data_IF_851106301156
#
_entry.id   IF_851106301156
#
_cell.length_a   1.000
_cell.length_b   1.000
_cell.length_c   1.000
_cell.angle_alpha   90.00
_cell.angle_beta   90.00
_cell.angle_gamma   90.00
#
_symmetry.space_group_name_H-M   'P 1'
#
loop_
_entity.id
_entity.type
_entity.pdbx_description
1 polymer ?
#
# COMPACT_ATOMS: atom_id res chain seq x y z
N UNK A 1 -24.58 7.81 -11.36
CA UNK A 1 -23.87 6.53 -10.92
C UNK A 1 -22.57 6.46 -10.59
N UNK A 2 -22.24 6.79 -9.48
CA UNK A 2 -20.76 6.87 -8.79
C UNK A 2 -19.93 5.44 -9.44
N UNK A 3 -18.84 5.76 -9.65
CA UNK A 3 -18.36 4.97 -9.97
C UNK A 3 -16.91 4.61 -8.56
N UNK A 4 -17.35 4.43 -7.73
CA UNK A 4 -16.41 3.63 -6.88
C UNK A 4 -15.39 3.08 -7.77
N UNK A 5 -13.85 3.17 -7.18
CA UNK A 5 -12.84 2.97 -7.79
C UNK A 5 -12.87 1.26 -7.69
N UNK A 6 -12.82 0.59 -8.62
CA UNK A 6 -12.82 -0.88 -8.43
C UNK A 6 -11.34 -1.39 -8.34
N UNK A 7 -11.71 -1.36 -6.51
CA UNK A 7 -10.12 -1.78 -5.75
C UNK A 7 -10.36 -3.25 -5.67
N UNK A 8 -9.40 -4.34 -6.02
CA UNK A 8 -9.43 -5.73 -6.00
C UNK A 8 -9.29 -5.82 -4.34
N UNK A 9 -9.57 -6.73 -4.08
CA UNK A 9 -9.77 -7.72 -2.68
C UNK A 9 -8.13 -7.03 -1.96
N UNK A 10 -6.70 -7.29 -2.94
CA UNK A 10 -5.57 -6.74 -2.59
C UNK A 10 -5.51 -5.62 -2.19
N UNK A 11 -5.83 -4.47 -2.75
CA UNK A 11 -5.84 -2.99 -3.21
C UNK A 11 -6.25 -3.08 -1.65
N UNK A 12 -7.52 -3.27 -1.33
CA UNK A 12 -8.88 -2.84 -0.15
C UNK A 12 -7.65 -3.19 1.17
N UNK A 13 -7.30 -4.63 0.82
CA UNK A 13 -6.43 -5.37 2.08
C UNK A 13 -5.50 -4.44 2.61
N UNK A 14 -4.22 -3.41 1.66
CA UNK A 14 -3.45 -3.11 2.04
C UNK A 14 -3.64 -1.92 2.30
N UNK A 15 -4.68 -1.24 1.83
CA UNK A 15 -4.49 0.49 1.82
C UNK A 15 -5.56 0.20 3.20
N UNK A 16 -5.92 -0.67 3.72
CA UNK A 16 -6.97 -0.79 5.08
C UNK A 16 -5.83 -1.07 6.46
N UNK A 17 -4.70 -1.53 5.51
CA UNK A 17 -3.84 -2.58 6.80
C UNK A 17 -3.03 -1.02 7.03
N UNK A 18 -2.72 -0.46 5.92
CA UNK A 18 -1.78 0.80 6.09
C UNK A 18 -2.47 1.96 6.41
N UNK A 19 -3.37 2.19 6.48
CA UNK A 19 -4.28 3.49 7.15
C UNK A 19 -4.65 3.04 8.55
N UNK A 20 -4.59 2.12 9.09
CA UNK A 20 -4.49 0.85 10.51
C UNK A 20 -2.90 0.98 11.05
N UNK A 21 -2.64 0.98 10.53
CA UNK A 21 -1.10 0.68 11.40
C UNK A 21 -0.26 2.03 10.97
N UNK A 22 0.01 2.89 10.30
CA UNK A 22 -0.01 4.89 10.13
C UNK A 22 -0.70 5.10 11.76
N UNK A 23 -2.12 5.26 11.28
CA UNK A 23 -3.31 6.80 11.73
C UNK A 23 -3.76 5.71 13.37
N UNK A 24 -3.63 4.15 13.48
CA UNK A 24 -4.56 3.79 14.27
C UNK A 24 -3.84 3.84 15.57
N UNK A 25 -4.46 3.95 16.77
CA UNK A 25 -3.86 3.96 18.25
C UNK A 25 -3.73 2.55 18.52
N UNK A 26 -4.19 1.94 17.91
CA UNK A 26 -4.75 0.47 19.08
C UNK A 26 -5.20 -1.25 18.10
N UNK A 27 -4.22 -1.64 16.74
CA UNK A 27 -4.92 -2.48 15.95
C UNK A 27 -4.69 -3.56 15.73
N UNK A 28 -3.21 -3.86 16.01
CA UNK A 28 -2.35 -5.19 15.83
C UNK A 28 -2.97 -6.15 15.24
N UNK A 29 -4.40 -6.19 16.87
CA UNK A 29 -5.12 -8.02 16.57
C UNK A 29 -5.94 -8.06 15.38
N UNK A 30 -6.31 -6.93 14.92
CA UNK A 30 -7.57 -6.51 14.50
C UNK A 30 -6.77 -6.75 12.55
N UNK A 31 -6.22 -6.02 12.58
CA UNK A 31 -5.31 -6.08 11.07
C UNK A 31 -4.40 -8.12 11.59
N UNK A 32 -4.02 -8.53 12.55
CA UNK A 32 -3.41 -9.69 12.18
C UNK A 32 -4.81 -10.70 12.16
N UNK A 33 -6.42 -10.65 12.74
CA UNK A 33 -7.57 -11.43 12.49
C UNK A 33 -7.67 -11.44 10.63
N UNK A 34 -7.50 -10.27 10.20
CA UNK A 34 -7.58 -9.41 8.76
C UNK A 34 -7.13 -10.71 7.86
N UNK A 35 -5.65 -10.52 7.77
CA UNK A 35 -4.91 -11.34 7.41
C UNK A 35 -5.07 -12.74 7.57
N UNK A 36 -5.30 -13.53 9.20
CA UNK A 36 -5.70 -14.51 9.01
C UNK A 36 -6.90 -15.35 8.09
N UNK A 37 -7.74 -14.42 8.48
CA UNK A 37 -8.79 -14.33 7.17
C UNK A 37 -9.12 -14.84 5.79
N UNK A 38 -8.53 -14.00 5.49
CA UNK A 38 -8.00 -13.57 4.58
C UNK A 38 -7.09 -14.92 3.35
N UNK A 39 -5.86 -14.91 3.88
CA UNK A 39 -4.52 -15.70 3.85
C UNK A 39 -4.83 -17.03 4.27
N UNK A 40 -5.26 -17.58 5.65
CA UNK A 40 -5.22 -18.73 6.23
C UNK A 40 -4.01 -18.91 7.12
N UNK A 41 -3.55 -19.73 6.94
CA UNK A 41 -2.13 -20.05 7.93
C UNK A 41 -1.08 -19.22 7.21
N UNK A 42 -1.15 -18.92 6.03
CA UNK A 42 0.01 -17.50 6.03
C UNK A 42 -0.24 -16.42 6.37
N UNK A 43 -1.28 -16.02 6.56
CA UNK A 43 -1.58 -14.33 7.22
C UNK A 43 -0.51 -13.94 8.03
N UNK A 44 -0.25 -14.87 8.91
CA UNK A 44 1.38 -14.15 9.71
C UNK A 44 2.39 -13.86 9.02
N UNK A 45 2.66 -14.84 7.95
CA UNK A 45 3.57 -14.40 7.23
C UNK A 45 3.66 -13.09 6.27
N UNK A 46 2.03 -12.66 5.70
CA UNK A 46 1.84 -12.04 4.88
C UNK A 46 1.66 -10.90 5.31
N UNK A 47 1.48 -10.98 7.05
CA UNK A 47 1.25 -9.48 7.70
C UNK A 47 2.60 -9.46 8.02
N UNK A 48 3.88 -10.04 8.63
CA UNK A 48 5.07 -9.82 8.41
C UNK A 48 6.23 -8.80 7.39
N UNK A 49 5.48 -9.70 6.30
CA UNK A 49 6.27 -8.43 5.21
C UNK A 49 5.34 -7.67 4.64
N UNK A 50 4.36 -7.01 5.45
CA UNK A 50 3.90 -5.87 4.98
C UNK A 50 4.90 -5.07 5.80
N UNK A 51 4.47 -5.51 7.35
CA UNK A 51 5.08 -4.54 8.41
C UNK A 51 6.64 -4.12 7.87
N UNK A 52 7.78 -5.35 7.41
CA UNK A 52 8.98 -4.93 7.07
C UNK A 52 8.98 -4.00 5.74
N UNK A 53 7.96 -4.38 4.87
CA UNK A 53 7.76 -3.22 3.69
C UNK A 53 7.54 -1.93 4.49
N UNK A 54 6.79 -1.64 5.37
CA UNK A 54 6.23 -0.18 5.81
C UNK A 54 7.46 0.22 6.38
N UNK A 55 7.97 -0.68 7.42
CA UNK A 55 9.76 -0.21 8.40
C UNK A 55 10.48 0.17 7.11
N UNK A 56 10.41 -0.22 6.21
CA UNK A 56 11.58 0.09 4.93
C UNK A 56 10.79 1.34 4.27
N UNK A 57 10.01 1.42 4.37
CA UNK A 57 9.05 2.91 3.20
C UNK A 57 9.37 3.56 4.15
N UNK A 58 9.18 3.67 5.59
CA UNK A 58 8.94 4.76 6.38
C UNK A 58 10.58 5.11 6.75
N UNK A 59 11.38 4.64 6.75
CA UNK A 59 12.98 4.93 6.76
C UNK A 59 13.72 5.53 5.68
N UNK A 60 12.92 5.29 4.03
CA UNK A 60 13.83 4.91 2.74
C UNK A 60 13.00 6.58 2.15
N UNK A 61 11.74 6.94 2.55
CA UNK A 61 10.84 7.85 1.92
C UNK A 61 12.07 9.48 2.33
N UNK A 62 11.96 9.86 0.55
CA UNK A 62 12.41 10.96 0.62
C UNK A 62 11.42 12.47 1.34
N UNK A 63 10.34 12.31 1.75
CA UNK A 63 8.97 12.76 2.18
C UNK A 63 8.31 12.34 3.42
N UNK A 64 7.90 12.92 3.95
CA UNK A 64 6.28 12.35 5.03
C UNK A 64 5.47 11.82 3.56
N UNK A 65 4.53 10.66 4.02
CA UNK A 65 3.75 10.11 3.43
C UNK A 65 2.45 11.20 3.67
N UNK A 66 1.26 11.21 2.78
CA UNK A 66 0.30 11.39 3.29
C UNK A 66 -0.79 10.27 3.18
N UNK A 67 -0.75 9.71 4.16
CA UNK A 67 -1.89 8.85 4.28
C UNK A 67 -3.25 9.02 5.02
N UNK A 68 -4.16 8.53 4.18
CA UNK A 68 -5.77 8.32 4.17
C UNK A 68 -6.47 8.40 5.95
N UNK A 69 -7.27 8.70 6.05
CA UNK A 69 -7.98 8.41 7.43
C UNK A 69 -8.55 7.28 6.85
N UNK A 70 -8.78 5.78 7.97
CA UNK A 70 -9.35 4.76 8.15
C UNK A 70 -10.43 4.87 7.88
N UNK A 71 -11.35 4.48 6.60
CA UNK A 71 -12.79 4.61 6.31
C UNK A 71 -12.71 5.87 4.65
N UNK A 72 -11.89 6.28 4.30
CA UNK A 72 -11.91 7.25 3.48
C UNK A 72 -11.90 6.52 2.16
N UNK A 73 -13.22 6.88 1.59
CA UNK A 73 -13.62 6.29 -0.03
C UNK A 73 -12.12 6.59 -1.29
N UNK A 74 -11.42 7.15 -0.72
CA UNK A 74 -10.46 7.89 -1.79
C UNK A 74 -9.10 7.72 -1.34
N UNK A 75 -8.23 6.96 -2.20
CA UNK A 75 -6.98 6.66 -2.22
C UNK A 75 -6.04 8.70 -1.94
N UNK A 76 -4.98 8.58 -1.29
CA UNK A 76 -4.27 9.72 -1.54
C UNK A 76 -2.66 9.04 -2.75
N UNK A 77 -2.20 9.98 -3.07
CA UNK A 77 -1.44 10.00 -4.18
C UNK A 77 0.12 9.01 -3.89
N UNK A 78 0.01 9.14 -2.37
CA UNK A 78 0.96 8.62 -1.77
C UNK A 78 0.58 6.75 -1.66
N UNK A 79 -0.78 6.64 -1.20
CA UNK A 79 -1.04 5.48 -1.19
C UNK A 79 -1.29 4.34 -2.59
N UNK A 80 -1.64 5.47 -4.19
CA UNK A 80 -1.51 5.14 -4.95
C UNK A 80 -0.07 4.76 -5.75
N UNK A 81 0.82 5.34 -5.25
CA UNK A 81 2.06 5.23 -5.58
C UNK A 81 2.87 4.07 -5.16
N UNK A 82 2.28 3.63 -3.71
CA UNK A 82 2.52 2.16 -3.15
C UNK A 82 2.07 1.35 -3.68
N UNK A 83 0.53 1.67 -4.10
CA UNK A 83 0.27 -0.16 -4.86
C UNK A 83 0.48 -0.08 -5.83
N UNK A 84 0.85 1.03 -6.91
CA UNK A 84 1.36 0.71 -8.01
C UNK A 84 2.92 0.19 -8.00
N UNK A 85 3.90 0.37 -7.27
CA UNK A 85 4.85 -0.12 -6.69
C UNK A 85 4.75 -1.71 -6.48
N UNK A 86 4.17 -1.76 -5.97
CA UNK A 86 3.55 -3.52 -5.53
C UNK A 86 3.32 -4.42 -7.04
N UNK A 87 2.12 -3.81 -7.48
CA UNK A 87 1.24 -4.26 -8.68
C UNK A 87 2.83 -4.21 -9.58
N UNK A 88 3.42 -3.53 -9.35
CA UNK A 88 4.74 -3.28 -10.90
C UNK A 88 5.60 -4.83 -10.20
N UNK A 89 5.47 -4.72 -8.98
CA UNK A 89 6.77 -5.66 -8.99
C UNK A 89 6.03 -7.37 -8.94
N UNK A 90 4.43 -7.39 -8.98
CA UNK A 90 3.65 -8.47 -8.97
C UNK A 90 3.51 -8.95 -10.52
N UNK A 91 3.88 -8.04 -11.11
CA UNK A 91 3.16 -8.01 -12.61
C UNK A 91 5.03 -8.24 -13.52
N UNK A 92 6.24 -8.01 -12.96
CA UNK A 92 7.78 -7.89 -13.48
C UNK A 92 7.40 -6.81 -14.52
N UNK A 93 7.11 -5.72 -14.12
CA UNK A 93 7.17 -4.33 -15.15
C UNK A 93 8.18 -3.72 -14.46
N UNK A 94 9.47 -4.22 -14.54
CA UNK A 94 10.45 -3.31 -13.93
C UNK A 94 11.16 -1.75 -14.03
N UNK A 95 10.21 -1.32 -15.82
CA UNK A 95 10.55 -0.11 -15.75
C UNK A 95 9.75 1.01 -14.81
N UNK A 96 8.44 0.10 -14.62
CA UNK A 96 7.15 0.71 -13.74
C UNK A 96 8.03 0.79 -12.17
N UNK A 97 8.03 -0.38 -12.15
CA UNK A 97 8.64 -0.62 -10.42
C UNK A 97 9.95 0.43 -9.95
N UNK A 98 10.79 0.75 -10.94
CA UNK A 98 12.09 1.44 -11.00
C UNK A 98 11.81 3.18 -11.01
N UNK A 99 10.72 3.13 -11.19
CA UNK A 99 10.30 4.76 -11.50
C UNK A 99 9.84 4.97 -10.44
N UNK A 100 8.60 4.16 -9.95
CA UNK A 100 8.01 3.75 -8.66
C UNK A 100 8.98 4.00 -7.42
N UNK A 101 10.16 3.29 -7.43
CA UNK A 101 11.51 3.29 -6.23
C UNK A 101 11.72 4.83 -6.38
N UNK A 102 11.96 5.47 -7.75
CA UNK A 102 12.98 6.60 -7.68
C UNK A 102 11.80 7.85 -7.10
N UNK A 103 10.49 7.72 -7.35
CA UNK A 103 9.47 8.47 -6.68
C UNK A 103 9.72 8.47 -5.22
N UNK A 104 9.42 7.27 -4.70
CA UNK A 104 9.42 7.01 -2.93
C UNK A 104 10.85 7.40 -2.40
N UNK A 105 11.87 6.77 -2.96
CA UNK A 105 12.96 6.92 -2.38
C UNK A 105 14.10 7.65 -2.42
N UNK A 106 15.26 7.71 -1.68
CA UNK A 106 16.83 8.14 -1.93
C UNK A 106 17.59 7.02 -2.81
N UNK A 107 18.40 7.68 -3.10
CA UNK A 107 19.04 6.25 -3.92
C UNK A 107 19.39 5.53 -3.45
N UNK A 108 20.55 5.62 -2.30
CA UNK A 108 21.26 4.97 -1.21
C UNK A 108 19.79 4.25 -0.67
N UNK A 109 19.12 4.10 -0.50
CA UNK A 109 17.81 3.16 0.49
C UNK A 109 17.04 2.65 -0.80
N UNK A 110 16.99 2.40 -2.40
CA UNK A 110 15.91 2.17 -3.38
C UNK A 110 16.69 0.76 -3.30
N UNK A 111 17.15 -0.16 -3.09
CA UNK A 111 18.01 -1.16 -2.69
C UNK A 111 16.40 -2.14 -1.50
N UNK A 112 17.37 -1.32 -0.13
CA UNK A 112 16.30 -1.31 0.78
C UNK A 112 14.87 -1.89 0.38
N UNK A 113 13.96 -1.16 -0.24
CA UNK A 113 12.67 -0.86 -0.34
C UNK A 113 12.25 -1.60 -1.49
N UNK A 114 13.26 -1.79 -2.37
CA UNK A 114 12.88 -2.69 -3.78
C UNK A 114 13.00 -4.47 -2.71
N UNK A 115 13.81 -4.77 -2.33
CA UNK A 115 13.75 -5.98 -1.61
C UNK A 115 12.54 -6.61 -0.92
N UNK A 116 12.14 -5.61 -0.07
CA UNK A 116 10.83 -5.45 1.11
C UNK A 116 9.74 -5.24 -0.22
N UNK A 117 9.41 -4.70 -1.23
CA UNK A 117 7.99 -4.69 -2.09
C UNK A 117 8.16 -5.79 -2.82
N UNK A 118 9.33 -6.11 -3.28
CA UNK A 118 9.41 -7.79 -4.15
C UNK A 118 9.14 -8.78 -3.31
N UNK A 119 9.27 -9.02 -1.96
CA UNK A 119 9.03 -9.97 -0.82
C UNK A 119 7.49 -9.91 -0.43
N UNK A 120 7.42 -8.76 -0.37
CA UNK A 120 5.08 -8.42 -0.13
C UNK A 120 4.77 -8.64 -1.45
N UNK A 121 4.86 -8.30 -2.50
CA UNK A 121 4.42 -8.38 -4.02
C UNK A 121 4.43 -10.03 -3.83
N UNK A 122 5.64 -10.99 -3.71
CA UNK A 122 5.59 -12.38 -4.01
C UNK A 122 4.74 -12.74 -2.59
N UNK A 123 4.55 -12.76 -1.16
CA UNK A 123 4.03 -13.26 -0.24
C UNK A 123 1.92 -12.81 -0.65
N UNK A 124 1.76 -12.10 -1.22
CA UNK A 124 0.44 -11.52 -2.30
C UNK A 124 0.29 -12.27 -3.42
N UNK A 125 0.84 -12.51 -4.01
CA UNK A 125 0.52 -13.30 -5.42
C UNK A 125 0.32 -14.71 -5.06
N UNK A 126 1.13 -15.27 -4.20
CA UNK A 126 1.17 -16.56 -3.52
C UNK A 126 -0.12 -16.81 -2.91
N UNK A 127 -0.69 -15.93 -2.15
CA UNK A 127 -2.24 -15.75 -1.52
C UNK A 127 -3.46 -15.76 -2.87
N UNK A 128 -2.74 -15.36 -3.75
CA UNK A 128 -4.29 -14.95 -5.19
C UNK A 128 -4.16 -13.37 -4.92
N UNK A 129 -3.86 -12.67 -3.87
CA UNK A 129 -4.03 -11.33 -3.41
C UNK A 129 -3.29 -10.22 -4.88
N UNK A 130 -4.25 -10.59 -5.85
CA UNK A 130 -3.26 -9.78 -7.28
C UNK A 130 -3.62 -8.40 -7.42
N UNK A 131 -2.91 -7.76 -6.79
CA UNK A 131 -2.99 -5.89 -7.33
C UNK A 131 -3.19 -5.53 -9.19
N UNK A 132 -3.81 -4.96 -9.49
CA UNK A 132 -4.59 -4.11 -10.79
C UNK A 132 -3.96 -2.59 -10.53
N UNK A 133 -3.20 -2.18 -11.34
CA UNK A 133 -2.54 -1.13 -11.64
C UNK A 133 -3.91 0.10 -11.09
N UNK A 134 -4.17 0.56 -10.44
CA UNK A 134 -5.22 1.38 -10.44
C UNK A 134 -5.58 2.22 -11.53
N UNK A 135 -6.55 2.00 -12.52
CA UNK A 135 -6.65 2.50 -13.84
C UNK A 135 -7.06 3.85 -13.30
N UNK A 136 -6.02 4.74 -13.77
CA UNK A 136 -5.30 6.67 -13.95
C UNK A 136 -6.70 7.10 -13.37
N UNK A 137 -7.42 7.10 -12.46
CA UNK A 137 -8.52 8.10 -11.86
C UNK A 137 -7.90 8.97 -11.58
N UNK A 138 -7.50 10.46 -11.81
CA UNK A 138 -7.34 11.74 -11.99
C UNK A 138 -7.83 11.71 -10.23
N UNK A 139 -7.54 12.87 -9.17
CA UNK A 139 -8.32 12.82 -8.25
C UNK A 139 -9.71 13.35 -8.16
N UNK A 140 -10.37 12.72 -7.57
CA UNK A 140 -11.68 13.21 -7.10
C UNK A 140 -11.54 14.03 -5.61
N UNK A 141 -10.88 15.57 -5.67
CA UNK A 141 -10.80 15.78 -4.48
C UNK A 141 -11.79 15.80 -3.28
N UNK A 142 -10.36 15.19 -1.97
CA UNK A 142 -11.06 15.37 -0.95
C UNK A 142 -11.06 16.97 -1.12
N UNK A 143 -11.98 17.23 -1.05
CA UNK A 143 -12.32 18.87 -1.08
C UNK A 143 -11.82 18.87 0.50
N UNK A 144 -10.50 20.38 0.41
CA UNK A 144 -9.98 20.53 1.66
C UNK A 144 -11.00 21.20 2.58
N UNK A 145 -11.60 20.59 3.68
CA UNK A 145 -12.44 21.34 4.82
C UNK A 145 -11.33 21.78 5.01
N UNK A 146 -11.51 23.03 4.85
CA UNK A 146 -11.23 24.32 5.08
C UNK A 146 -11.77 24.76 6.54
N UNK A 147 -10.96 24.29 7.73
CA UNK A 147 -10.95 24.58 9.23
C UNK A 147 -11.39 26.21 9.30
N UNK A 148 -12.51 27.20 8.36
CA UNK A 148 -12.37 28.64 9.07
C UNK A 148 -12.57 28.27 10.76
N UNK A 149 -11.40 29.28 11.34
CA UNK A 149 -12.08 29.52 12.32
C UNK A 149 -12.07 30.87 12.22
#
# INVERSE_FOLDING_TARGET
MDQAPEFGPGEHLLVWALRRMVKGKDYGPLVGREFADTCGEDGREVLATLHTFLLALIHTCRRELSIGHPGCPSLTADERQVLLLVAAAQNGKDAQFDAQLRWLAAEEDRAALAMTARALAFALRHNQLTLTPPASQLPTTCEREALSA
#
